data_IF_476091510976
#
_entry.id   IF_476091510976
#
_cell.length_a   1.000
_cell.length_b   1.000
_cell.length_c   1.000
_cell.angle_alpha   90.00
_cell.angle_beta   90.00
_cell.angle_gamma   90.00
#
_symmetry.space_group_name_H-M   'P 1'
#
loop_
_entity.id
_entity.type
_entity.pdbx_description
1 polymer ?
#
# COMPACT_ATOMS: atom_id res chain seq x y z
N UNK A 1 -4.45 -12.85 -6.75
CA UNK A 1 -4.52 -13.43 -5.81
C UNK A 1 -5.60 -14.35 -4.75
N UNK A 2 -5.72 -15.58 -4.67
CA UNK A 2 -6.93 -15.72 -3.33
C UNK A 2 -6.92 -15.40 -2.26
N UNK A 3 -7.52 -15.22 -1.52
CA UNK A 3 -7.41 -15.22 0.02
C UNK A 3 -6.61 -16.24 0.81
N UNK A 4 -7.23 -17.54 0.31
CA UNK A 4 -6.12 -18.88 0.42
C UNK A 4 -4.65 -18.90 -0.06
N UNK A 5 -4.44 -17.84 -0.86
CA UNK A 5 -2.74 -18.40 -1.60
C UNK A 5 -2.09 -16.83 -0.88
N UNK A 6 -2.95 -15.70 -0.32
CA UNK A 6 -2.25 -15.05 0.29
C UNK A 6 -1.92 -15.04 1.67
N UNK A 7 -2.84 -15.66 2.39
CA UNK A 7 -2.67 -16.79 3.49
C UNK A 7 -1.43 -17.49 3.57
N UNK A 8 -1.09 -18.03 2.73
CA UNK A 8 0.32 -19.32 2.66
C UNK A 8 1.40 -18.57 2.35
N UNK A 9 0.92 -17.06 1.50
CA UNK A 9 2.35 -16.61 1.26
C UNK A 9 2.51 -15.51 2.54
N UNK A 10 1.72 -15.02 3.35
CA UNK A 10 1.91 -14.49 4.88
C UNK A 10 2.70 -15.57 5.56
N UNK A 11 2.32 -16.98 5.82
CA UNK A 11 2.87 -17.38 6.72
C UNK A 11 4.45 -18.10 5.99
N UNK A 12 5.12 -17.54 4.79
CA UNK A 12 6.29 -17.91 4.59
C UNK A 12 6.93 -17.03 5.71
N UNK A 13 8.20 -17.61 6.35
CA UNK A 13 9.34 -17.21 7.20
C UNK A 13 9.99 -16.49 6.20
N UNK A 14 9.89 -15.03 7.31
CA UNK A 14 10.85 -13.58 6.56
C UNK A 14 10.63 -13.12 5.55
N UNK A 15 9.24 -13.16 5.06
CA UNK A 15 8.19 -12.10 4.32
C UNK A 15 7.78 -11.09 5.17
N UNK A 16 8.50 -9.97 4.82
CA UNK A 16 7.76 -8.71 5.25
C UNK A 16 7.28 -8.11 3.93
N UNK A 17 6.63 -8.45 3.02
CA UNK A 17 6.09 -7.72 1.88
C UNK A 17 5.38 -8.36 0.90
N UNK A 18 4.05 -7.97 0.24
CA UNK A 18 3.55 -8.77 -0.82
C UNK A 18 2.49 -7.83 -1.97
N UNK A 19 3.28 -7.86 -3.12
CA UNK A 19 2.59 -7.55 -4.10
C UNK A 19 1.02 -7.42 -4.13
N UNK A 20 0.33 -6.63 -4.17
CA UNK A 20 -0.90 -6.59 -4.40
C UNK A 20 -1.58 -6.76 -2.96
N UNK A 21 -2.22 -7.89 -3.18
CA UNK A 21 -2.73 -8.56 -1.45
C UNK A 21 -3.97 -8.00 -1.17
N UNK A 22 -4.73 -6.97 -1.82
CA UNK A 22 -5.95 -6.08 -1.94
C UNK A 22 -7.30 -7.14 -1.34
N UNK A 23 -7.33 -8.48 -1.70
CA UNK A 23 -8.30 -9.17 -0.91
C UNK A 23 -8.33 -9.31 0.36
N UNK A 24 -7.65 -9.25 0.70
CA UNK A 24 -7.31 -9.25 2.22
C UNK A 24 -8.46 -7.97 3.03
N UNK A 25 -8.73 -6.93 2.52
CA UNK A 25 -9.94 -6.69 3.13
C UNK A 25 -11.22 -6.98 3.11
N UNK A 26 -11.61 -8.35 2.51
CA UNK A 26 -12.72 -8.95 2.85
C UNK A 26 -12.63 -9.93 3.89
N UNK A 27 -11.39 -10.49 4.54
CA UNK A 27 -11.40 -11.03 4.85
C UNK A 27 -10.66 -11.19 6.67
N UNK A 28 -11.14 -10.53 7.54
CA UNK A 28 -10.99 -10.12 8.77
C UNK A 28 -9.52 -10.91 9.41
N UNK A 29 -9.72 -12.15 9.11
CA UNK A 29 -9.00 -13.27 9.88
C UNK A 29 -7.37 -12.98 9.15
N UNK A 30 -7.73 -12.71 7.77
CA UNK A 30 -6.44 -12.62 6.86
C UNK A 30 -5.56 -11.00 7.57
N UNK A 31 -6.59 -9.77 7.27
CA UNK A 31 -6.56 -8.51 8.13
C UNK A 31 -5.59 -9.02 9.21
N UNK A 32 -5.44 -9.42 10.60
CA UNK A 32 -5.43 -9.99 11.68
C UNK A 32 -3.89 -10.57 11.65
N UNK A 33 -3.80 -11.23 10.62
CA UNK A 33 -2.51 -12.17 10.08
C UNK A 33 -1.72 -11.43 9.34
N UNK A 34 -2.01 -10.43 8.74
CA UNK A 34 -1.00 -9.37 8.25
C UNK A 34 -0.32 -8.63 9.08
N UNK A 35 -1.47 -7.81 10.07
CA UNK A 35 -0.61 -7.40 11.29
C UNK A 35 0.29 -7.98 12.59
N UNK A 36 -0.04 -9.07 12.78
CA UNK A 36 0.82 -9.68 13.55
C UNK A 36 2.36 -10.31 12.82
N UNK A 37 2.09 -10.35 11.38
CA UNK A 37 3.09 -10.82 11.20
C UNK A 37 3.61 -9.21 10.73
N UNK A 38 3.20 -8.38 10.51
CA UNK A 38 4.06 -6.70 10.39
C UNK A 38 4.56 -6.78 8.78
N UNK A 39 3.61 -7.51 7.73
CA UNK A 39 3.70 -7.99 6.33
C UNK A 39 2.95 -6.67 5.52
N UNK A 40 3.61 -5.76 5.25
CA UNK A 40 3.66 -4.69 3.97
C UNK A 40 2.84 -5.29 3.29
N UNK A 41 1.75 -4.50 2.45
CA UNK A 41 0.77 -5.00 1.07
C UNK A 41 1.69 -3.51 0.57
N UNK A 42 1.81 -3.66 -0.79
CA UNK A 42 2.81 -3.27 -2.24
C UNK A 42 1.17 -2.56 -3.10
N UNK A 43 0.21 -1.71 -2.95
CA UNK A 43 -1.02 -1.77 -3.82
C UNK A 43 -0.75 -0.55 -5.13
N UNK A 44 -1.06 -1.19 -6.33
CA UNK A 44 -1.26 -0.59 -7.70
C UNK A 44 -2.29 -0.15 -8.06
N UNK A 45 -2.98 0.70 -7.56
CA UNK A 45 -4.56 1.21 -7.83
C UNK A 45 -5.21 0.90 -9.39
N UNK A 46 -4.17 1.94 -9.97
CA UNK A 46 -4.45 1.79 -11.60
C UNK A 46 -4.33 -0.05 -12.37
N UNK A 47 -3.24 -0.53 -11.46
CA UNK A 47 -3.32 -1.99 -12.30
C UNK A 47 -4.07 -3.03 -12.08
N UNK A 48 -4.66 -2.81 -10.38
CA UNK A 48 -5.70 -3.32 -10.13
C UNK A 48 -7.25 -3.21 -10.49
N UNK A 49 -7.58 -2.22 -10.99
CA UNK A 49 -8.20 -1.84 -11.88
C UNK A 49 -8.44 -2.52 -13.12
N UNK A 50 -7.09 -1.86 -14.18
CA UNK A 50 -6.90 -2.47 -15.27
C UNK A 50 -7.61 -4.02 -15.79
N UNK A 51 -6.56 -4.98 -14.77
CA UNK A 51 -6.58 -6.22 -14.75
C UNK A 51 -7.75 -7.00 -14.13
N UNK A 52 -8.90 -6.10 -13.49
CA UNK A 52 -9.88 -6.69 -12.90
C UNK A 52 -9.83 -7.54 -11.73
N UNK A 53 -9.15 -7.46 -10.67
CA UNK A 53 -8.56 -7.72 -9.65
C UNK A 53 -9.38 -7.59 -8.64
N UNK A 54 -10.51 -6.30 -9.17
CA UNK A 54 -11.36 -6.12 -8.03
C UNK A 54 -13.21 -6.47 -8.56
N UNK A 55 -13.69 -7.01 -7.94
CA UNK A 55 -15.23 -7.49 -8.37
C UNK A 55 -15.91 -6.53 -8.80
N UNK A 56 -15.93 -4.93 -8.22
CA UNK A 56 -16.73 -4.02 -8.64
C UNK A 56 -15.94 -2.62 -8.96
N UNK A 57 -15.59 -2.07 -9.62
CA UNK A 57 -15.06 -0.88 -10.17
C UNK A 57 -15.15 0.42 -8.98
N UNK A 58 -16.01 0.30 -8.56
CA UNK A 58 -16.95 1.22 -7.76
C UNK A 58 -16.07 2.38 -5.96
N UNK A 59 -15.25 0.39 -5.37
CA UNK A 59 -14.49 1.12 -4.70
C UNK A 59 -13.12 -0.05 -4.36
N UNK A 60 -12.10 0.92 -5.08
CA UNK A 60 -10.94 -0.09 -4.55
C UNK A 60 -11.13 -0.20 -2.93
N UNK A 61 -10.84 -1.53 -2.58
CA UNK A 61 -10.58 -1.46 -0.75
C UNK A 61 -9.53 -0.66 0.05
N UNK A 62 -8.56 -0.41 -0.83
CA UNK A 62 -7.28 0.31 -0.23
C UNK A 62 -7.75 1.24 1.15
N UNK A 63 -9.08 1.70 1.29
CA UNK A 63 -9.11 2.75 2.30
C UNK A 63 -9.17 1.65 3.90
N UNK A 64 -10.45 0.75 3.51
CA UNK A 64 -10.70 -0.34 4.35
C UNK A 64 -9.41 -1.03 5.11
N UNK A 65 -8.40 -1.12 4.12
CA UNK A 65 -6.91 -1.92 4.32
C UNK A 65 -6.40 -0.68 5.75
N UNK A 66 -6.18 0.07 5.26
CA UNK A 66 -5.40 1.71 5.81
C UNK A 66 -6.47 1.45 7.65
N UNK A 67 -7.33 1.83 7.18
CA UNK A 67 -8.53 1.77 8.28
C UNK A 67 -8.21 0.61 9.30
N UNK A 68 -7.98 -0.57 8.88
CA UNK A 68 -7.62 -1.34 9.42
C UNK A 68 -6.27 -1.39 10.14
N UNK A 69 -5.55 -0.68 9.45
CA UNK A 69 -4.06 -0.24 10.02
C UNK A 69 -2.74 -1.41 9.57
N UNK A 70 -3.38 -2.33 8.49
CA UNK A 70 -2.21 -2.91 7.41
C UNK A 70 -1.25 -1.85 6.53
N UNK A 71 -0.20 -1.94 6.94
CA UNK A 71 1.03 -1.01 6.27
C UNK A 71 0.68 -1.52 5.23
N UNK A 72 0.47 -0.35 3.98
CA UNK A 72 0.05 -0.13 2.91
C UNK A 72 1.35 0.54 1.92
N UNK A 73 1.66 0.12 0.46
CA UNK A 73 2.36 1.32 -0.20
C UNK A 73 1.50 1.75 -1.41
N UNK A 74 2.21 2.63 -2.11
CA UNK A 74 1.71 2.61 -3.53
C UNK A 74 2.71 2.28 -4.72
N UNK A 75 2.36 1.82 -5.22
CA UNK A 75 2.88 1.19 -6.57
C UNK A 75 2.48 1.95 -7.94
N UNK A 76 3.12 1.80 -9.32
CA UNK A 76 2.93 1.66 -10.53
C UNK A 76 2.79 0.52 -10.84
N UNK A 77 3.16 -0.44 -10.87
CA UNK A 77 3.63 -1.76 -11.04
C UNK A 77 4.21 -1.95 -12.56
N UNK A 78 3.34 -2.20 -13.68
CA UNK A 78 3.87 -1.68 -14.95
C UNK A 78 3.30 -0.28 -15.79
N UNK A 79 4.13 0.44 -15.32
CA UNK A 79 3.58 1.88 -15.77
C UNK A 79 3.33 1.76 -16.88
N UNK A 80 3.89 1.13 -18.10
CA UNK A 80 4.09 1.89 -19.38
C UNK A 80 2.91 0.70 -20.01
N UNK A 81 2.37 -0.15 -19.37
CA UNK A 81 1.03 -1.38 -19.92
C UNK A 81 -0.22 -0.44 -19.67
N UNK A 82 0.27 0.31 -18.09
CA UNK A 82 -1.31 0.75 -17.34
C UNK A 82 -1.18 1.48 -18.01
N UNK A 83 -0.25 2.45 -18.21
CA UNK A 83 -0.32 4.10 -18.85
C UNK A 83 -0.44 5.10 -17.61
N UNK A 84 0.19 4.74 -16.13
CA UNK A 84 -0.09 5.71 -15.02
C UNK A 84 1.22 6.12 -14.69
N UNK A 85 1.50 6.96 -13.77
CA UNK A 85 3.08 7.36 -13.33
C UNK A 85 2.38 7.49 -11.20
N UNK A 86 3.85 7.77 -10.73
CA UNK A 86 3.13 7.19 -9.07
C UNK A 86 2.53 8.79 -8.41
N UNK A 87 2.60 9.83 -9.22
CA UNK A 87 2.14 11.13 -8.79
C UNK A 87 0.19 10.58 -9.34
N UNK A 88 0.27 9.87 -10.60
CA UNK A 88 -1.17 9.35 -10.60
C UNK A 88 -1.98 8.80 -9.57
N UNK A 89 -1.11 7.67 -9.06
CA UNK A 89 -1.58 6.60 -8.42
C UNK A 89 -1.89 7.42 -6.93
N UNK A 90 -1.37 8.27 -6.26
CA UNK A 90 -1.60 9.53 -5.46
C UNK A 90 -2.82 10.56 -5.45
N UNK A 91 -3.07 10.50 -6.87
CA UNK A 91 -4.01 11.25 -7.32
C UNK A 91 -5.84 10.38 -7.43
N UNK A 92 -4.99 9.13 -7.98
CA UNK A 92 -6.31 8.10 -7.70
C UNK A 92 -7.06 7.62 -6.07
N UNK A 93 -5.57 8.01 -5.16
CA UNK A 93 -5.94 7.31 -3.27
C UNK A 93 -6.44 8.85 -3.16
N UNK A 94 -6.15 10.09 -3.61
CA UNK A 94 -7.11 10.89 -2.97
C UNK A 94 -8.23 10.81 -3.29
N UNK A 95 -8.85 10.36 -4.93
CA UNK A 95 -10.28 10.40 -5.36
C UNK A 95 -10.81 9.02 -4.59
N UNK A 96 -10.62 8.30 -3.88
CA UNK A 96 -11.04 6.99 -2.91
C UNK A 96 -11.22 7.86 -1.74
N UNK A 97 -10.99 9.27 -1.27
CA UNK A 97 -10.73 9.80 0.06
C UNK A 97 -9.94 9.65 0.82
N UNK A 98 -8.77 9.51 0.66
CA UNK A 98 -7.68 9.47 1.22
C UNK A 98 -7.28 11.27 1.70
N UNK A 99 -7.04 11.53 3.12
CA UNK A 99 -6.23 12.82 3.36
C UNK A 99 -4.77 12.78 2.92
N UNK A 100 -4.12 13.86 3.23
CA UNK A 100 -2.96 14.13 2.88
C UNK A 100 -2.10 13.49 4.16
N UNK A 101 -3.11 13.30 5.09
CA UNK A 101 -1.75 12.70 6.29
C UNK A 101 -1.68 11.58 6.07
N UNK A 102 -2.99 10.61 5.45
CA UNK A 102 -3.19 9.03 5.14
C UNK A 102 -1.87 9.16 3.97
N UNK A 103 -2.22 10.04 2.65
CA UNK A 103 -1.10 9.91 1.91
C UNK A 103 0.84 9.98 2.48
N UNK A 104 0.88 10.67 2.92
CA UNK A 104 1.80 10.64 4.07
C UNK A 104 2.19 9.65 4.66
N UNK A 105 1.50 8.49 5.14
CA UNK A 105 1.88 7.39 5.98
C UNK A 105 1.51 6.48 5.05
N UNK A 106 0.92 6.24 3.50
CA UNK A 106 1.81 5.57 2.85
C UNK A 106 2.85 5.74 2.43
N UNK A 107 3.47 7.15 2.17
CA UNK A 107 5.01 7.11 1.94
C UNK A 107 5.78 6.82 3.13
N UNK A 108 5.47 7.37 4.25
CA UNK A 108 6.30 6.30 5.51
C UNK A 108 5.95 5.32 5.50
N UNK A 109 5.15 4.09 5.05
CA UNK A 109 5.00 2.89 5.48
C UNK A 109 6.38 2.11 3.95
N UNK A 110 6.32 2.77 3.02
CA UNK A 110 7.46 3.04 1.33
C UNK A 110 8.12 2.84 2.24
N UNK A 111 8.88 4.18 2.69
CA UNK A 111 10.53 4.30 3.33
C UNK A 111 10.72 3.23 4.49
N UNK A 112 9.59 2.79 5.29
CA UNK A 112 10.17 1.58 5.92
C UNK A 112 9.93 0.02 5.53
N UNK A 113 9.47 0.14 4.55
CA UNK A 113 9.43 -1.46 4.23
C UNK A 113 10.56 -1.50 2.99
N UNK A 114 11.06 -0.32 2.56
CA UNK A 114 12.04 -0.67 1.78
C UNK A 114 13.10 -1.68 2.18
N UNK A 115 13.95 -2.44 1.22
CA UNK A 115 15.16 -2.84 1.54
C UNK A 115 16.27 -2.18 1.23
N UNK A 116 16.55 -1.34 2.42
CA UNK A 116 17.79 -0.52 1.93
C UNK A 116 18.42 -0.36 3.32
N UNK A 117 19.87 0.79 3.62
CA UNK A 117 19.85 0.67 5.04
C UNK A 117 19.25 1.72 5.90
N UNK A 118 19.81 1.74 7.16
CA UNK A 118 19.19 2.36 8.09
C UNK A 118 19.68 3.97 8.00
N UNK A 119 20.70 4.28 7.70
CA UNK A 119 20.61 5.37 6.96
C UNK A 119 19.90 6.42 6.25
N UNK A 120 19.99 5.00 5.12
CA UNK A 120 19.02 5.91 3.79
C UNK A 120 17.79 6.16 4.11
N UNK A 121 17.39 4.50 4.79
CA UNK A 121 15.86 4.83 5.81
C UNK A 121 15.87 6.50 6.22
N UNK A 122 16.52 6.60 7.41
CA UNK A 122 16.66 7.83 8.59
C UNK A 122 16.76 9.17 7.58
N UNK A 123 17.15 9.18 6.75
CA UNK A 123 17.38 10.33 5.36
C UNK A 123 15.78 10.45 4.61
N UNK A 124 15.74 9.15 4.74
CA UNK A 124 13.98 9.60 3.45
C UNK A 124 13.10 10.01 4.61
N UNK A 125 12.90 9.23 5.84
CA UNK A 125 12.25 9.72 6.43
C UNK A 125 11.64 11.02 7.17
N UNK A 126 13.23 11.68 7.30
CA UNK A 126 13.51 13.06 7.37
C UNK A 126 13.29 14.04 6.26
N UNK A 127 12.87 13.36 4.91
CA UNK A 127 12.76 14.09 3.93
C UNK A 127 10.88 14.34 3.73
N UNK A 128 10.28 13.10 4.47
CA UNK A 128 8.95 12.64 4.16
C UNK A 128 8.05 14.05 5.79
N UNK A 129 8.91 13.86 6.78
CA UNK A 129 8.79 15.00 7.99
C UNK A 129 8.85 16.02 7.19
N UNK A 130 9.52 16.73 6.30
CA UNK A 130 9.66 17.99 6.35
C UNK A 130 8.79 18.12 5.16
N UNK A 131 7.99 17.33 4.06
CA UNK A 131 7.35 17.41 3.05
C UNK A 131 5.66 17.84 4.10
N UNK A 132 5.20 17.09 5.09
CA UNK A 132 4.63 16.97 6.02
C UNK A 132 4.54 18.29 6.68
N UNK A 133 5.30 19.26 6.98
CA UNK A 133 5.27 20.04 7.80
C UNK A 133 4.53 21.28 6.54
N UNK A 134 5.35 21.44 5.39
CA UNK A 134 4.96 22.20 4.43
C UNK A 134 3.58 22.10 3.61
N UNK A 135 3.03 20.98 4.02
CA UNK A 135 1.89 21.05 3.70
C UNK A 135 0.60 21.15 4.28
N UNK A 136 0.78 21.25 5.60
CA UNK A 136 -0.15 21.87 6.61
C UNK A 136 -0.02 23.71 6.91
N UNK A 137 0.69 24.23 5.86
CA UNK A 137 0.61 25.84 6.01
C UNK A 137 0.04 26.27 4.75
#
# INVERSE_FOLDING_TARGET
MSTADLAAAVRTPGLTRIGHGVHAAYDPSLIQLLLDRGVTLEVALSCNELFGVLPTAEKHPLPTLLAAGVPVTLATDDPVQVGTTIDAEYAAATQLGLDTGQLLRITRNAVQAAFTTEERRTELLRHVDRAARTSVG
#
